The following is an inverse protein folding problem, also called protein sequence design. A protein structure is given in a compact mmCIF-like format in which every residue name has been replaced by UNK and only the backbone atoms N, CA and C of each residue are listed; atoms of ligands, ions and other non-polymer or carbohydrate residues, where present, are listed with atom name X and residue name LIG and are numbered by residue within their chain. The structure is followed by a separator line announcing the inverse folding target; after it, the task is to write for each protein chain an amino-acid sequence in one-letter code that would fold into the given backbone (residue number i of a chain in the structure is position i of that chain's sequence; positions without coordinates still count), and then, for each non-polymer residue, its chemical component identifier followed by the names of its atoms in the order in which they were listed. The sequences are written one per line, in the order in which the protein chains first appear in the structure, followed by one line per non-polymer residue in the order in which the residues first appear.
data_IF_332178921150
#
_entry.id   IF_332178921150
#
_cell.length_a   1.000
_cell.length_b   1.000
_cell.length_c   1.000
_cell.angle_alpha   90.00
_cell.angle_beta   90.00
_cell.angle_gamma   90.00
#
_symmetry.space_group_name_H-M   'P 1'
#
loop_
_entity.id
_entity.type
_entity.pdbx_description
1 polymer ?
#
# COMPACT_ATOMS: atom_id res chain seq x y z
N UNK A 1 -33.41 -10.98 -2.28
CA UNK A 1 -32.48 -9.88 -2.45
C UNK A 1 -31.35 -10.27 -2.11
N UNK A 2 -30.32 -9.95 -2.87
CA UNK A 2 -28.77 -10.18 -2.64
C UNK A 2 -28.97 -8.70 -1.79
N UNK A 3 -28.02 -8.63 -0.69
CA UNK A 3 -27.51 -7.58 0.43
C UNK A 3 -26.48 -6.69 -0.40
N UNK A 4 -26.28 -5.50 -0.94
CA UNK A 4 -24.83 -4.94 -1.36
C UNK A 4 -24.08 -4.95 -0.06
N UNK A 5 -22.83 -5.98 -1.05
CA UNK A 5 -21.81 -5.47 -0.11
C UNK A 5 -21.60 -4.14 0.54
N UNK A 6 -21.24 -3.83 1.85
CA UNK A 6 -20.29 -3.02 2.16
C UNK A 6 -19.36 -1.99 1.06
N UNK A 7 -19.73 -0.74 1.35
CA UNK A 7 -18.59 -0.61 -0.14
C UNK A 7 -17.20 -0.29 0.45
N UNK A 8 -16.56 -0.72 1.56
CA UNK A 8 -15.10 -0.82 1.87
C UNK A 8 -14.96 -2.25 1.20
N UNK A 9 -15.77 -3.09 1.21
CA UNK A 9 -16.11 -4.64 0.41
C UNK A 9 -15.69 -4.30 -1.36
N UNK A 10 -16.18 -3.18 -1.66
CA UNK A 10 -16.51 -3.27 -3.47
C UNK A 10 -14.65 -3.29 -3.62
N UNK A 11 -15.29 -4.39 -5.12
CA UNK A 11 -14.37 -4.41 -5.90
C UNK A 11 -14.73 -3.95 -7.42
N UNK A 12 -13.74 -4.15 -8.22
CA UNK A 12 -14.11 -3.71 -9.85
C UNK A 12 -14.64 -4.84 -10.20
N UNK A 13 -14.39 -6.37 -9.97
CA UNK A 13 -14.36 -7.56 -10.36
C UNK A 13 -15.01 -8.26 -9.11
N UNK A 14 -16.77 -8.85 -9.72
CA UNK A 14 -17.66 -9.23 -8.85
C UNK A 14 -17.34 -10.75 -8.45
N UNK A 15 -16.76 -11.14 -7.70
CA UNK A 15 -16.56 -12.55 -7.56
C UNK A 15 -17.26 -13.64 -6.78
N UNK A 16 -17.53 -15.00 -6.66
CA UNK A 16 -18.52 -15.69 -5.97
C UNK A 16 -17.64 -15.41 -4.58
N UNK A 17 -18.74 -15.87 -3.40
CA UNK A 17 -18.31 -15.56 -2.00
C UNK A 17 -16.95 -16.62 -1.81
N UNK A 18 -16.12 -16.58 -1.33
CA UNK A 18 -15.02 -17.63 -0.59
C UNK A 18 -15.98 -17.75 0.62
N UNK A 19 -16.17 -18.82 0.91
CA UNK A 19 -16.58 -19.35 2.14
C UNK A 19 -15.14 -19.54 3.52
N UNK A 20 -14.27 -19.52 2.92
CA UNK A 20 -12.88 -19.55 3.74
C UNK A 20 -12.31 -18.35 4.16
N UNK A 21 -12.59 -17.45 3.39
CA UNK A 21 -11.60 -15.84 3.27
C UNK A 21 -12.34 -14.90 3.17
N UNK A 22 -12.33 -13.88 4.31
CA UNK A 22 -13.21 -12.89 4.01
C UNK A 22 -12.36 -11.90 3.06
N UNK A 23 -12.95 -11.15 2.47
CA UNK A 23 -12.65 -10.03 1.11
C UNK A 23 -11.40 -9.20 1.37
N UNK A 24 -10.99 -9.02 2.85
CA UNK A 24 -9.43 -8.53 3.42
C UNK A 24 -9.12 -9.45 3.04
N UNK A 25 -8.73 -11.01 3.30
CA UNK A 25 -7.74 -12.01 3.59
C UNK A 25 -7.29 -12.05 2.13
N UNK A 26 -7.90 -12.31 1.10
CA UNK A 26 -8.05 -12.17 0.35
C UNK A 26 -7.34 -11.20 -0.84
N UNK A 27 -7.43 -9.91 0.05
CA UNK A 27 -6.21 -9.16 -0.25
C UNK A 27 -4.75 -9.22 -0.22
N UNK A 28 -4.87 -9.89 1.07
CA UNK A 28 -3.32 -10.14 2.12
C UNK A 28 -2.74 -10.91 1.10
N UNK A 29 -3.85 -12.26 0.43
CA UNK A 29 -3.10 -13.23 -0.34
C UNK A 29 -2.29 -13.11 -1.70
N UNK A 30 -3.36 -11.74 -2.11
CA UNK A 30 -2.99 -11.25 -3.26
C UNK A 30 -1.40 -10.63 -3.55
N UNK A 31 -1.48 -9.97 -2.37
CA UNK A 31 -0.14 -9.07 -2.45
C UNK A 31 0.85 -10.08 -2.61
N UNK A 32 0.55 -11.10 -1.15
CA UNK A 32 1.64 -11.57 -0.95
C UNK A 32 2.39 -12.51 -2.07
N UNK A 33 1.55 -13.03 -3.02
CA UNK A 33 1.57 -13.95 -4.01
C UNK A 33 1.80 -13.20 -5.10
N UNK A 34 2.05 -11.52 -5.37
CA UNK A 34 2.15 -11.11 -6.40
C UNK A 34 3.82 -11.23 -6.55
N UNK A 35 3.85 -11.20 -7.71
CA UNK A 35 5.41 -10.82 -8.08
C UNK A 35 6.10 -9.32 -7.90
N UNK A 36 5.14 -8.40 -7.90
CA UNK A 36 6.01 -7.14 -7.61
C UNK A 36 6.18 -6.97 -6.01
N UNK A 37 5.43 -7.97 -5.02
CA UNK A 37 5.90 -8.31 -3.67
C UNK A 37 7.00 -8.70 -3.33
N UNK A 38 7.13 -10.02 -4.22
CA UNK A 38 8.23 -11.25 -4.08
C UNK A 38 9.96 -10.27 -4.76
N UNK A 39 9.70 -9.36 -5.75
CA UNK A 39 10.99 -8.33 -6.01
C UNK A 39 11.10 -7.70 -4.73
N UNK A 40 10.69 -7.63 -3.79
CA UNK A 40 11.34 -6.93 -2.83
C UNK A 40 12.62 -7.56 -1.88
N UNK A 41 12.35 -8.79 -2.45
CA UNK A 41 14.11 -10.08 -1.82
C UNK A 41 15.05 -9.59 -2.43
N UNK A 42 14.80 -8.82 -3.61
CA UNK A 42 16.13 -8.77 -4.23
C UNK A 42 16.51 -6.98 -4.34
N UNK A 43 16.21 -6.40 -2.59
CA UNK A 43 16.06 -4.68 -3.02
C UNK A 43 16.62 -4.78 -1.95
N UNK A 44 17.53 -3.71 -1.65
CA UNK A 44 18.15 -3.43 -0.21
C UNK A 44 17.61 -2.65 0.05
N UNK A 45 17.47 -2.67 1.81
CA UNK A 45 17.03 -1.43 2.19
C UNK A 45 17.69 -0.32 2.79
N UNK A 46 19.09 -0.79 3.06
CA UNK A 46 20.14 0.29 3.30
C UNK A 46 21.10 -0.79 3.32
N UNK A 47 22.59 0.29 2.20
CA UNK A 47 23.85 -0.39 2.74
C UNK A 47 24.44 -0.04 3.93
N UNK A 48 24.34 -1.05 4.84
CA UNK A 48 25.30 -0.67 5.96
C UNK A 48 26.28 -1.32 5.62
N UNK A 49 27.78 -0.07 5.64
CA UNK A 49 28.94 -0.43 5.19
C UNK A 49 29.20 -1.52 6.60
N UNK A 50 28.60 -1.56 7.43
CA UNK A 50 29.79 -1.98 8.52
C UNK A 50 28.82 -3.06 9.41
N UNK A 51 27.74 -3.75 9.12
CA UNK A 51 26.80 -4.18 10.04
C UNK A 51 26.98 -5.91 9.34
N UNK A 52 27.70 -6.83 10.14
CA UNK A 52 27.64 -8.18 10.21
C UNK A 52 26.17 -8.85 9.60
N UNK A 53 26.07 -9.78 8.86
CA UNK A 53 25.51 -10.70 8.81
C UNK A 53 23.89 -10.75 8.61
N UNK A 54 23.04 -9.81 8.73
CA UNK A 54 21.54 -9.74 8.30
C UNK A 54 21.67 -8.50 7.21
N UNK A 55 21.41 -9.30 5.91
CA UNK A 55 20.86 -8.54 5.24
C UNK A 55 19.21 -8.09 5.26
N UNK A 56 19.00 -7.33 5.76
CA UNK A 56 17.57 -6.94 5.65
C UNK A 56 16.86 -6.30 4.40
N UNK A 57 16.60 -6.64 3.85
CA UNK A 57 16.19 -6.37 2.73
C UNK A 57 14.81 -6.08 2.54
N UNK A 58 13.78 -5.55 1.45
CA UNK A 58 12.07 -4.67 1.72
C UNK A 58 11.61 -5.82 2.35
N UNK A 59 11.56 -7.00 1.62
CA UNK A 59 10.78 -8.28 1.63
C UNK A 59 10.78 -8.53 3.45
N UNK A 60 11.97 -8.60 4.00
CA UNK A 60 11.67 -8.84 5.46
C UNK A 60 10.96 -7.30 6.27
N UNK A 61 11.71 -6.37 6.06
CA UNK A 61 10.86 -5.12 6.51
C UNK A 61 9.63 -5.03 6.31
N UNK A 62 8.78 -5.41 4.93
CA UNK A 62 7.41 -4.72 4.85
C UNK A 62 7.10 -6.23 5.92
N UNK A 63 7.35 -7.31 5.46
CA UNK A 63 6.74 -8.59 6.44
C UNK A 63 6.80 -7.46 7.80
N UNK A 64 7.84 -7.59 8.39
CA UNK A 64 8.00 -6.77 10.20
C UNK A 64 6.62 -6.00 10.30
N UNK A 65 6.94 -4.89 8.86
CA UNK A 65 5.72 -3.82 9.39
C UNK A 65 4.03 -4.45 9.35
N UNK A 66 4.51 -5.42 8.50
CA UNK A 66 2.50 -5.84 8.38
C UNK A 66 2.36 -6.48 9.69
N UNK A 67 3.12 -7.23 9.58
CA UNK A 67 2.94 -8.09 11.27
C UNK A 67 3.08 -6.84 12.81
N UNK A 68 3.61 -6.40 12.70
CA UNK A 68 3.44 -5.17 13.62
C UNK A 68 1.83 -4.20 13.20
N UNK A 69 1.37 -3.81 12.48
CA UNK A 69 0.21 -3.60 12.41
C UNK A 69 -0.64 -4.24 12.54
N UNK A 70 -0.86 -5.46 12.27
CA UNK A 70 -1.80 -6.44 13.05
C UNK A 70 -1.85 -6.48 14.62
N UNK A 71 -0.75 -6.46 14.91
CA UNK A 71 -0.60 -7.13 16.09
C UNK A 71 -0.65 -5.43 17.09
N UNK A 72 -0.94 -4.75 16.43
CA UNK A 72 -1.29 -2.86 16.95
C UNK A 72 -2.85 -3.23 17.00
N UNK A 73 -3.47 -3.47 16.08
CA UNK A 73 -4.78 -3.78 15.79
C UNK A 73 -5.74 -4.42 16.73
N UNK A 74 -4.87 -5.88 16.82
CA UNK A 74 -5.19 -6.76 18.01
C UNK A 74 -5.29 -6.01 19.32
N UNK A 75 -4.24 -5.71 19.78
CA UNK A 75 -4.16 -4.99 20.93
C UNK A 75 -5.02 -3.96 21.45
N UNK A 76 -5.25 -2.97 20.09
CA UNK A 76 -6.53 -1.84 20.36
C UNK A 76 -7.87 -2.55 20.30
N UNK A 77 -8.06 -3.68 19.64
CA UNK A 77 -9.13 -4.40 20.17
C UNK A 77 -9.61 -4.69 21.72
N UNK A 78 -8.57 -5.11 22.19
CA UNK A 78 -8.57 -5.42 23.70
C UNK A 78 -8.20 -4.61 24.05
N UNK A 79 -7.67 -3.59 24.34
CA UNK A 79 -7.59 -2.08 25.14
C UNK A 79 -9.27 -1.38 25.54
N UNK A 80 -9.18 -1.26 26.72
CA UNK A 80 -10.76 -0.88 27.34
C UNK A 80 -10.77 0.56 27.75
N UNK A 81 -10.08 1.39 27.31
CA UNK A 81 -8.86 2.76 27.30
C UNK A 81 -11.05 2.91 26.47
N UNK A 82 -11.09 4.40 27.00
CA UNK A 82 -11.74 5.35 25.75
C UNK A 82 -11.73 6.15 24.69
N UNK A 83 -10.55 5.87 24.44
CA UNK A 83 -9.51 6.29 23.26
C UNK A 83 -9.46 5.20 22.49
N UNK A 84 -9.42 3.74 23.21
CA UNK A 84 -9.08 2.69 22.06
C UNK A 84 -10.85 2.41 21.65
N UNK A 85 -12.07 2.86 22.30
CA UNK A 85 -13.18 2.12 21.96
C UNK A 85 -13.55 3.41 21.06
N UNK A 86 -13.66 4.40 21.02
CA UNK A 86 -13.60 5.78 20.01
C UNK A 86 -13.35 5.72 18.83
N UNK A 87 -11.90 5.19 18.79
CA UNK A 87 -11.13 4.93 17.20
C UNK A 87 -11.58 3.03 17.12
N UNK A 88 -12.16 2.21 17.43
CA UNK A 88 -12.85 1.32 16.93
C UNK A 88 -13.99 1.56 16.06
N UNK A 89 -15.11 2.59 17.09
CA UNK A 89 -16.09 3.04 16.68
C UNK A 89 -16.19 3.58 15.57
N UNK A 90 -15.09 4.28 15.04
CA UNK A 90 -14.98 5.86 14.00
C UNK A 90 -14.37 4.98 12.54
N UNK A 91 -13.26 4.10 12.95
CA UNK A 91 -12.72 3.44 12.08
C UNK A 91 -12.90 2.43 11.54
N UNK A 92 -13.63 1.21 12.60
CA UNK A 92 -14.11 0.03 11.88
C UNK A 92 -12.81 -0.59 11.38
N UNK A 93 -11.52 -0.54 12.17
CA UNK A 93 -10.30 -0.87 12.08
C UNK A 93 -10.19 -2.34 11.81
N UNK A 94 -10.09 -3.18 10.56
CA UNK A 94 -9.25 -4.43 10.33
C UNK A 94 -8.29 -5.00 10.01
N UNK A 95 -7.61 -6.16 10.81
CA UNK A 95 -6.42 -6.27 11.00
C UNK A 95 -5.85 -6.63 9.91
N UNK A 96 -6.39 -7.29 8.41
CA UNK A 96 -6.41 -7.81 7.49
C UNK A 96 -5.80 -6.37 6.55
N UNK A 97 -6.74 -5.47 6.61
CA UNK A 97 -6.64 -4.42 6.15
C UNK A 97 -5.25 -3.62 6.16
N UNK A 98 -5.05 -3.26 7.71
CA UNK A 98 -3.87 -2.90 7.98
C UNK A 98 -2.52 -3.74 7.56
N UNK A 99 -2.80 -5.29 7.67
CA UNK A 99 -1.58 -6.07 7.74
C UNK A 99 -1.22 -6.14 6.11
N UNK A 100 -2.27 -5.31 5.23
CA UNK A 100 -2.00 -5.79 3.89
C UNK A 100 -1.63 -4.29 3.49
N UNK A 101 -1.81 -3.17 3.38
CA UNK A 101 -1.22 -1.61 3.41
C UNK A 101 0.20 -1.98 4.17
N UNK A 102 0.42 -2.42 4.95
CA UNK A 102 2.11 -2.97 5.75
C UNK A 102 2.82 -3.49 4.73
N UNK A 103 2.32 -4.68 3.98
CA UNK A 103 3.00 -5.15 2.71
C UNK A 103 2.76 -4.82 1.48
N UNK A 104 2.47 -3.72 0.98
CA UNK A 104 2.54 -3.06 -0.03
C UNK A 104 3.33 -1.51 0.18
N UNK A 105 3.30 -1.11 1.44
CA UNK A 105 3.84 0.03 1.11
C UNK A 105 5.28 0.62 0.85
N UNK A 106 6.38 -0.49 0.68
CA UNK A 106 7.45 -0.76 -0.25
C UNK A 106 7.69 -1.13 -1.68
N UNK A 107 6.51 -1.49 -1.84
CA UNK A 107 6.52 -2.07 -2.96
C UNK A 107 6.68 -1.67 -4.54
N UNK A 108 6.15 -0.25 -4.13
CA UNK A 108 6.81 1.06 -5.58
C UNK A 108 8.45 1.46 -5.29
N UNK A 109 8.92 1.18 -4.06
CA UNK A 109 10.35 1.81 -3.88
C UNK A 109 11.33 1.28 -5.01
N UNK A 110 12.09 2.49 -5.41
CA UNK A 110 13.29 1.87 -6.19
C UNK A 110 14.19 1.46 -5.04
N UNK A 111 15.26 0.34 -6.07
CA UNK A 111 16.55 0.17 -5.94
C UNK A 111 17.07 1.44 -4.75
N UNK A 112 17.61 1.14 -3.70
CA UNK A 112 18.63 2.83 -3.31
C UNK A 112 17.74 3.42 -2.76
N UNK A 113 16.28 2.93 -2.62
CA UNK A 113 14.94 3.40 -1.77
C UNK A 113 15.08 5.42 -2.06
N UNK A 114 15.19 6.07 -1.24
CA UNK A 114 14.81 7.51 -1.15
C UNK A 114 16.05 8.48 -2.23
N UNK A 115 17.19 7.57 -2.17
CA UNK A 115 18.20 8.53 -2.56
C UNK A 115 18.24 8.01 -3.62
N UNK A 116 17.51 7.07 -4.87
CA UNK A 116 17.57 6.96 -5.98
C UNK A 116 15.82 8.18 -6.32
N UNK A 117 14.67 8.28 -5.67
CA UNK A 117 13.57 8.67 -5.61
C UNK A 117 13.88 10.05 -6.49
N UNK A 118 14.67 11.53 -6.20
CA UNK A 118 14.82 12.22 -6.55
C UNK A 118 15.68 12.38 -8.24
N UNK A 119 16.23 11.44 -8.46
CA UNK A 119 17.31 10.80 -9.67
C UNK A 119 15.90 10.62 -10.43
N UNK A 120 15.26 9.57 -9.82
CA UNK A 120 14.38 8.82 -10.93
C UNK A 120 13.47 9.73 -11.53
N UNK A 121 12.77 10.85 -10.66
CA UNK A 121 12.06 11.56 -10.20
C UNK A 121 12.91 12.93 -11.51
N UNK A 122 13.70 13.25 -11.87
CA UNK A 122 14.13 14.16 -12.70
C UNK A 122 14.59 13.84 -13.96
N UNK A 123 14.58 12.52 -14.35
CA UNK A 123 14.93 11.80 -15.40
C UNK A 123 13.57 11.62 -15.91
N UNK A 124 12.55 11.26 -15.38
CA UNK A 124 11.20 11.15 -16.02
C UNK A 124 10.81 12.68 -16.17
N UNK A 125 10.84 13.76 -15.70
CA UNK A 125 10.03 14.95 -16.02
C UNK A 125 11.26 15.25 -17.01
N UNK A 126 12.35 15.13 -17.37
CA UNK A 126 13.42 15.11 -18.29
C UNK A 126 13.01 14.59 -19.84
N UNK A 127 12.62 13.28 -19.31
CA UNK A 127 12.17 12.80 -20.81
C UNK A 127 10.23 13.06 -20.89
N UNK A 128 9.93 14.17 -20.58
CA UNK A 128 8.34 14.99 -20.53
C UNK A 128 7.50 14.42 -19.68
N UNK A 129 7.90 13.25 -18.71
CA UNK A 129 6.40 12.81 -17.80
C UNK A 129 6.38 13.81 -16.39
N UNK A 130 5.51 14.15 -16.73
CA UNK A 130 4.28 15.70 -16.39
C UNK A 130 4.92 15.51 -14.50
N UNK A 131 4.37 14.16 -13.95
CA UNK A 131 4.09 13.71 -13.02
C UNK A 131 5.62 13.25 -11.93
N UNK A 132 6.73 12.74 -12.74
CA UNK A 132 7.41 12.20 -12.52
C UNK A 132 7.35 11.45 -11.56
N UNK A 133 8.88 10.81 -10.37
CA UNK A 133 8.56 9.93 -9.68
C UNK A 133 8.29 9.77 -8.57
N UNK A 134 7.76 8.87 -7.31
CA UNK A 134 7.21 8.88 -6.15
C UNK A 134 7.13 7.65 -5.49
N UNK A 135 7.47 6.78 -4.73
CA UNK A 135 7.58 5.48 -4.44
C UNK A 135 6.04 4.84 -4.05
N UNK A 136 5.47 6.01 -3.31
CA UNK A 136 4.36 5.29 -2.64
C UNK A 136 2.86 5.41 -3.63
N UNK A 137 3.02 6.26 -4.61
CA UNK A 137 2.53 6.65 -5.76
C UNK A 137 2.82 5.58 -6.84
N UNK A 138 3.86 5.30 -6.78
CA UNK A 138 4.27 3.82 -7.44
C UNK A 138 3.88 2.52 -7.19
N UNK A 139 4.10 2.95 -5.78
CA UNK A 139 3.07 1.47 -4.99
C UNK A 139 1.65 1.02 -5.06
N UNK A 140 0.88 2.61 -5.07
CA UNK A 140 -0.76 2.35 -5.35
C UNK A 140 -0.32 2.26 -7.02
N UNK A 141 0.16 2.85 -7.87
CA UNK A 141 0.45 2.02 -9.24
C UNK A 141 0.29 0.38 -9.34
N UNK A 142 1.39 0.03 -9.26
CA UNK A 142 1.64 -1.09 -9.06
C UNK A 142 0.43 -2.20 -8.83
N UNK A 143 -0.30 -1.89 -7.38
CA UNK A 143 -1.23 -3.00 -7.27
C UNK A 143 -2.71 -2.55 -8.44
N UNK A 144 -2.38 -0.99 -8.26
CA UNK A 144 -3.87 -0.85 -9.24
C UNK A 144 -4.20 -1.00 -10.55
N UNK A 145 -2.63 -1.41 -11.45
CA UNK A 145 -2.54 -0.89 -13.07
C UNK A 145 -1.32 -2.37 -12.92
N UNK A 146 -0.07 -2.76 -12.48
CA UNK A 146 0.58 -3.34 -13.19
C UNK A 146 0.85 -4.42 -12.91
N UNK A 147 0.33 -4.79 -11.45
CA UNK A 147 0.59 -6.02 -11.01
C UNK A 147 -0.60 -7.12 -11.07
N UNK A 148 -0.56 -7.42 -12.64
CA UNK A 148 -1.85 -8.07 -13.36
C UNK A 148 -1.70 -9.64 -12.86
N UNK A 149 -3.13 -10.03 -12.10
CA UNK A 149 -3.30 -11.21 -11.66
C UNK A 149 -4.36 -11.97 -13.01
N UNK A 150 -5.50 -11.38 -13.56
CA UNK A 150 -6.26 -11.96 -14.15
C UNK A 150 -6.05 -10.82 -15.36
N UNK A 151 -6.43 -11.56 -16.69
CA UNK A 151 -6.78 -10.50 -18.15
C UNK A 151 -7.99 -9.58 -18.03
N UNK A 152 -8.98 -9.94 -16.79
CA UNK A 152 -10.34 -9.46 -17.27
C UNK A 152 -10.17 -7.62 -17.02
N UNK A 153 -9.03 -7.78 -15.54
CA UNK A 153 -9.07 -6.32 -14.33
C UNK A 153 -7.21 -6.62 -14.46
N UNK A 154 -6.88 -5.03 -15.10
CA UNK A 154 -5.25 -4.88 -14.63
C UNK A 154 -5.35 -4.39 -13.22
N UNK A 155 -4.08 -4.56 -12.14
CA UNK A 155 -3.85 -4.66 -10.95
C UNK A 155 -4.61 -5.87 -10.48
N UNK A 156 -3.81 -5.92 -8.99
CA UNK A 156 -4.68 -7.14 -7.91
C UNK A 156 -6.14 -6.87 -7.72
N UNK A 157 -6.96 -5.67 -8.11
CA UNK A 157 -8.50 -6.04 -7.62
C UNK A 157 -8.40 -6.00 -6.16
N UNK A 158 -7.78 -4.94 -5.42
CA UNK A 158 -8.11 -4.94 -4.20
C UNK A 158 -9.26 -4.59 -3.45
N UNK A 159 -9.81 -4.82 -2.39
CA UNK A 159 -11.15 -3.66 -1.98
C UNK A 159 -10.60 -2.29 -1.64
N UNK A 160 -11.83 -1.67 -1.86
CA UNK A 160 -11.26 0.22 -1.14
C UNK A 160 -10.81 0.13 -0.32
N UNK A 161 -11.25 -0.68 0.96
CA UNK A 161 -10.69 -0.43 2.21
C UNK A 161 -8.88 -0.65 1.93
N UNK A 162 -8.84 -1.82 1.15
CA UNK A 162 -7.21 -1.91 1.27
C UNK A 162 -6.54 -1.41 0.46
N UNK A 163 -7.20 -0.17 -0.82
CA UNK A 163 -6.94 0.73 -1.89
C UNK A 163 -6.31 2.14 -0.52
N UNK A 164 -7.80 2.12 -0.08
CA UNK A 164 -7.54 3.51 1.32
C UNK A 164 -6.55 3.22 2.14
N UNK A 165 -6.36 2.16 2.79
CA UNK A 165 -5.39 2.26 3.82
C UNK A 165 -4.03 2.00 3.55
N UNK A 166 -3.95 2.07 2.45
CA UNK A 166 -2.42 2.11 1.68
C UNK A 166 -2.05 3.68 0.85
N UNK A 167 -2.89 4.43 1.21
CA UNK A 167 -2.57 6.14 0.70
C UNK A 167 -2.23 6.61 1.41
N UNK A 168 -0.54 6.99 1.41
CA UNK A 168 -0.20 7.60 2.03
C UNK A 168 -0.23 9.53 1.94
N UNK A 169 0.00 9.83 0.64
CA UNK A 169 -0.34 11.11 0.36
C UNK A 169 -1.73 11.33 -0.86
N UNK A 170 -2.80 11.56 -0.28
CA UNK A 170 -3.63 11.82 -1.49
C UNK A 170 -3.71 12.64 -1.72
N UNK A 171 -2.71 13.21 -2.70
CA UNK A 171 -2.84 14.86 -2.91
C UNK A 171 -2.00 14.66 -4.36
N UNK A 172 -2.75 15.75 -5.53
CA UNK A 172 -2.13 15.69 -6.52
C UNK A 172 -0.99 16.22 -6.25
N UNK A 173 0.52 16.57 -7.55
CA UNK A 173 1.49 16.81 -7.39
C UNK A 173 1.33 18.28 -6.92
N UNK A 174 0.62 18.82 -7.89
CA UNK A 174 0.19 20.44 -8.23
C UNK A 174 -0.30 20.73 -6.82
N UNK A 175 -1.17 20.29 -6.01
CA UNK A 175 -1.55 20.71 -4.86
C UNK A 175 -0.32 20.83 -3.68
N UNK A 176 0.65 20.00 -4.36
CA UNK A 176 1.50 19.78 -2.77
C UNK A 176 2.33 20.67 -3.07
N UNK A 177 2.42 21.61 -4.16
CA UNK A 177 3.59 22.53 -4.46
C UNK A 177 3.46 23.66 -3.34
N UNK A 178 1.67 23.72 -3.14
CA UNK A 178 1.80 25.24 -1.80
C UNK A 178 1.61 24.66 -0.78
N UNK A 179 2.05 23.48 -0.26
CA UNK A 179 1.88 23.06 1.11
C UNK A 179 3.27 23.21 2.16
N UNK A 180 2.96 23.88 3.50
CA UNK A 180 3.92 24.09 4.04
C UNK A 180 4.99 23.80 4.40
N UNK A 181 4.57 22.19 4.45
CA UNK A 181 5.92 20.63 5.23
C UNK A 181 6.35 20.03 4.09
N UNK A 182 7.42 19.55 4.04
CA UNK A 182 8.13 18.52 3.61
C UNK A 182 6.77 16.93 3.40
N UNK A 183 6.45 17.17 4.48
CA UNK A 183 5.44 15.69 4.74
C UNK A 183 4.01 16.29 4.17
N UNK A 184 3.38 17.52 3.58
CA UNK A 184 1.90 17.99 3.32
C UNK A 184 2.27 17.86 1.94
N UNK A 185 3.88 17.81 1.46
CA UNK A 185 4.19 17.58 -0.05
C UNK A 185 3.70 16.79 -0.66
N UNK A 186 2.94 15.10 -0.33
CA UNK A 186 2.87 14.53 -0.67
C UNK A 186 2.60 14.23 -1.78
N UNK A 187 2.95 13.82 -2.71
CA UNK A 187 2.16 13.14 -4.20
C UNK A 187 1.53 12.59 -4.04
N UNK A 188 0.18 12.59 -4.41
CA UNK A 188 -1.06 12.64 -3.91
C UNK A 188 -1.49 11.56 -5.44
N UNK A 189 -1.82 10.49 -5.21
CA UNK A 189 -2.59 9.60 -5.96
C UNK A 189 -3.30 10.51 -7.66
N UNK A 190 -2.85 11.03 -8.79
CA UNK A 190 -3.85 11.59 -9.62
C UNK A 190 -3.89 10.10 -10.57
N UNK A 191 -3.93 9.10 -9.39
CA UNK A 191 -4.30 7.93 -10.11
C UNK A 191 -6.04 7.80 -9.75
N UNK A 192 -6.59 8.28 -10.94
CA UNK A 192 -8.31 7.73 -10.99
C UNK A 192 -8.49 6.40 -10.66
N UNK A 193 -8.69 6.13 -9.56
CA UNK A 193 -9.45 4.74 -9.79
C UNK A 193 -10.98 4.83 -10.20
N UNK A 194 -11.39 4.32 -11.58
CA UNK A 194 -11.91 4.76 -12.23
C UNK A 194 -13.19 4.10 -10.83
N UNK A 195 -14.39 4.83 -11.02
CA UNK A 195 -15.51 4.58 -10.43
C UNK A 195 -16.14 2.98 -10.99
#
# INVERSE_FOLDING_TARGET
MRKQKPEAERRHVKFENDPFRTPFQRDRDRVLYSSAFRRLSGVAQVAAVNEQRVLHNRLTHSLKVAQLGRRLVQHLKHDKSAEARELRRLSGIKADVVETAGLVHDIGHPPFGHVAEPVLDACLRGAGGLEGFEGNAQSFRIVTKLARRRVEHPGLDLTRASLDAMLKYPRPRSAAADAPTWTDRGYGNKWNVPE
#
